data_IF_694368884586
#
_entry.id   IF_694368884586
#
_cell.length_a   1.000
_cell.length_b   1.000
_cell.length_c   1.000
_cell.angle_alpha   90.00
_cell.angle_beta   90.00
_cell.angle_gamma   90.00
#
_symmetry.space_group_name_H-M   'P 1'
#
loop_
_entity.id
_entity.type
_entity.pdbx_description
1 polymer ?
#
# COMPACT_ATOMS: atom_id res chain seq x y z
N UNK A 1 15.28 7.39 36.93
CA UNK A 1 16.23 7.35 35.92
C UNK A 1 15.83 6.78 34.41
N UNK A 2 15.57 7.92 33.79
CA UNK A 2 14.79 7.41 32.18
C UNK A 2 15.88 6.71 31.26
N UNK A 3 15.68 5.63 31.24
CA UNK A 3 16.86 5.27 30.40
C UNK A 3 16.14 6.03 28.70
N UNK A 4 17.31 6.91 28.01
CA UNK A 4 16.83 7.08 26.67
C UNK A 4 16.88 5.84 25.86
N UNK A 5 15.68 5.50 25.25
CA UNK A 5 15.36 4.88 24.36
C UNK A 5 15.51 5.50 22.94
N UNK A 6 16.68 4.98 22.20
CA UNK A 6 17.17 5.35 20.53
C UNK A 6 15.50 5.59 20.32
N UNK A 7 15.33 6.88 19.84
CA UNK A 7 13.80 7.21 18.12
C UNK A 7 14.51 6.27 17.33
N UNK A 8 13.42 5.83 16.49
CA UNK A 8 13.54 5.39 15.41
C UNK A 8 12.73 6.41 14.41
N UNK A 9 13.40 6.12 12.78
CA UNK A 9 12.73 6.85 11.80
C UNK A 9 11.97 5.33 11.21
N UNK A 10 11.11 5.80 10.72
CA UNK A 10 10.34 5.23 9.36
C UNK A 10 10.83 4.94 8.54
N UNK A 11 11.54 3.85 7.29
CA UNK A 11 12.26 3.82 6.36
C UNK A 11 11.40 4.09 5.06
N UNK A 12 10.31 4.32 4.88
CA UNK A 12 9.55 4.99 3.99
C UNK A 12 9.20 6.50 4.12
N UNK A 13 8.89 6.99 4.73
CA UNK A 13 8.52 8.19 5.11
C UNK A 13 9.58 9.42 5.70
N UNK A 14 10.54 8.88 6.47
CA UNK A 14 11.68 9.53 7.41
C UNK A 14 10.79 9.97 8.42
N UNK A 15 9.62 9.54 9.13
CA UNK A 15 9.07 10.13 10.31
C UNK A 15 9.56 9.41 11.23
N UNK A 16 9.97 10.25 12.62
CA UNK A 16 10.01 9.80 13.44
C UNK A 16 8.89 8.92 13.95
N UNK A 17 9.49 7.97 14.67
CA UNK A 17 8.52 6.57 15.33
C UNK A 17 8.95 6.32 16.78
N UNK A 18 7.81 5.98 17.68
CA UNK A 18 8.32 5.35 19.26
C UNK A 18 9.14 4.58 19.33
N UNK A 19 9.93 3.70 19.98
CA UNK A 19 10.31 2.88 20.05
C UNK A 19 9.68 1.25 20.01
N UNK A 20 8.22 1.36 20.68
CA UNK A 20 7.10 0.54 20.22
C UNK A 20 6.15 0.08 19.56
N UNK A 21 6.36 1.36 18.60
CA UNK A 21 4.79 1.58 17.58
C UNK A 21 5.37 0.64 16.74
N UNK A 22 4.26 -0.36 16.13
CA UNK A 22 4.86 -1.60 15.59
C UNK A 22 3.90 -0.61 14.10
N UNK A 23 3.92 0.35 13.73
CA UNK A 23 3.29 0.71 12.52
C UNK A 23 3.93 2.67 12.81
N UNK A 24 4.77 3.16 11.55
CA UNK A 24 4.35 4.64 11.50
C UNK A 24 3.03 4.95 11.07
N UNK A 25 2.85 6.62 12.39
CA UNK A 25 1.48 6.79 12.35
C UNK A 25 1.43 7.91 11.16
N UNK A 26 2.25 8.29 10.65
CA UNK A 26 2.51 9.21 9.11
C UNK A 26 1.83 8.32 7.67
N UNK A 27 2.49 7.24 7.70
CA UNK A 27 2.24 6.72 6.37
C UNK A 27 2.21 5.44 6.16
N UNK A 28 1.50 4.46 7.59
CA UNK A 28 1.35 3.20 8.05
C UNK A 28 2.17 1.92 8.06
N UNK A 29 3.55 2.48 7.06
CA UNK A 29 4.42 1.26 7.22
C UNK A 29 4.85 0.47 8.64
N UNK A 30 5.21 -0.60 8.29
CA UNK A 30 4.69 -1.37 9.28
C UNK A 30 6.56 -1.71 9.95
N UNK A 31 6.58 -1.32 11.14
CA UNK A 31 8.29 -1.19 11.77
C UNK A 31 8.78 -2.59 12.48
N UNK A 32 7.43 -3.68 12.83
CA UNK A 32 8.04 -4.40 12.95
C UNK A 32 9.05 -5.78 11.85
N UNK A 33 9.03 -5.59 11.00
CA UNK A 33 9.39 -5.96 10.00
C UNK A 33 11.21 -5.77 9.97
N UNK A 34 12.01 -5.08 10.47
CA UNK A 34 12.96 -4.63 11.15
C UNK A 34 13.42 -5.10 11.75
N UNK A 35 13.94 -6.87 12.20
CA UNK A 35 15.19 -6.77 13.17
C UNK A 35 15.99 -7.60 11.77
N UNK A 36 16.91 -6.65 11.96
CA UNK A 36 18.28 -6.96 10.70
C UNK A 36 18.81 -8.14 11.57
N UNK A 37 18.75 -9.23 10.82
CA UNK A 37 19.88 -10.33 11.74
C UNK A 37 20.88 -9.84 11.41
N UNK A 38 22.23 -9.68 12.92
CA UNK A 38 23.28 -9.26 12.93
C UNK A 38 24.04 -10.09 12.08
N UNK A 39 24.95 -9.71 11.27
CA UNK A 39 25.70 -10.24 10.21
C UNK A 39 27.00 -10.68 11.10
N UNK A 40 27.21 -11.97 11.25
CA UNK A 40 28.53 -11.74 11.94
C UNK A 40 29.87 -10.70 11.27
N UNK A 41 30.74 -10.62 12.37
CA UNK A 41 31.85 -10.08 12.44
C UNK A 41 33.24 -10.85 11.30
N UNK A 42 33.50 -10.22 10.24
CA UNK A 42 34.52 -10.96 9.57
C UNK A 42 35.68 -10.49 9.58
N UNK A 43 36.79 -11.29 9.61
CA UNK A 43 38.11 -11.05 10.33
C UNK A 43 38.71 -9.75 9.71
N UNK A 44 39.98 -9.07 10.32
CA UNK A 44 40.27 -8.35 9.73
C UNK A 44 41.20 -8.68 8.37
N UNK A 45 40.57 -7.63 7.37
CA UNK A 45 41.36 -7.90 5.92
C UNK A 45 42.89 -7.58 6.03
N UNK A 46 43.86 -7.94 5.59
CA UNK A 46 45.35 -7.50 5.68
C UNK A 46 44.92 -6.14 4.45
N UNK A 47 45.29 -4.71 3.97
CA UNK A 47 45.54 -3.83 3.89
C UNK A 47 46.52 -4.05 2.84
N UNK A 48 46.08 -4.63 0.86
CA UNK A 48 47.01 -4.21 0.48
C UNK A 48 47.20 -2.86 0.10
N UNK A 49 48.54 -1.97 -0.16
CA UNK A 49 49.34 -0.92 -1.14
C UNK A 49 48.47 -0.42 -2.05
N UNK A 50 47.78 0.72 -1.89
CA UNK A 50 47.06 1.32 -3.05
C UNK A 50 47.83 2.12 -3.99
N UNK A 51 47.96 1.77 -5.26
CA UNK A 51 48.28 2.83 -6.19
C UNK A 51 48.22 4.61 -5.54
N UNK A 52 48.77 5.49 -6.02
CA UNK A 52 48.89 7.00 -5.43
C UNK A 52 47.87 7.73 -5.68
N UNK A 53 47.20 8.50 -5.48
CA UNK A 53 46.51 9.70 -5.70
C UNK A 53 46.39 10.15 -6.98
N UNK A 54 47.46 10.38 -7.47
CA UNK A 54 47.73 10.91 -8.92
C UNK A 54 47.02 9.98 -9.98
N UNK A 55 47.05 8.92 -9.74
CA UNK A 55 45.57 8.14 -10.96
C UNK A 55 44.47 7.91 -10.79
N UNK A 56 44.12 8.27 -9.70
CA UNK A 56 42.96 8.92 -9.62
C UNK A 56 42.04 10.34 -10.19
N UNK A 57 42.85 11.00 -9.68
CA UNK A 57 42.58 12.34 -10.19
C UNK A 57 42.61 12.34 -11.77
N UNK A 58 43.98 11.41 -12.62
CA UNK A 58 44.23 11.62 -13.67
C UNK A 58 42.52 11.07 -14.59
N UNK A 59 42.12 10.14 -14.18
CA UNK A 59 40.85 8.99 -14.12
C UNK A 59 39.47 10.29 -14.19
N UNK A 60 40.04 10.82 -13.03
CA UNK A 60 38.67 11.56 -12.90
C UNK A 60 38.35 13.07 -13.79
N UNK A 61 39.52 13.51 -14.95
CA UNK A 61 39.87 14.46 -15.51
C UNK A 61 39.19 13.86 -16.37
N UNK A 62 40.11 12.78 -17.18
CA UNK A 62 39.16 11.99 -18.67
C UNK A 62 37.80 11.53 -18.38
N UNK A 63 36.96 11.71 -17.54
CA UNK A 63 36.00 11.05 -17.46
C UNK A 63 34.88 12.05 -17.50
N UNK A 64 35.60 13.30 -16.89
CA UNK A 64 35.05 14.79 -16.32
C UNK A 64 35.01 15.70 -18.31
N UNK A 65 35.93 15.02 -19.19
CA UNK A 65 36.71 15.62 -19.98
C UNK A 65 35.47 14.75 -21.39
N UNK A 66 35.07 13.69 -21.20
CA UNK A 66 34.09 12.81 -22.19
C UNK A 66 32.89 13.35 -22.05
N UNK A 67 32.19 13.34 -20.57
CA UNK A 67 31.60 14.09 -20.40
C UNK A 67 30.83 15.44 -20.73
N UNK A 68 31.77 15.91 -20.73
CA UNK A 68 31.50 17.41 -21.83
C UNK A 68 31.74 17.45 -23.70
N UNK A 69 31.73 16.25 -24.21
CA UNK A 69 31.80 16.41 -25.58
C UNK A 69 30.98 15.39 -26.12
N UNK A 70 29.53 14.63 -25.37
CA UNK A 70 28.92 13.67 -25.24
C UNK A 70 27.88 14.68 -25.93
N UNK A 71 26.78 14.28 -27.14
CA UNK A 71 25.46 15.04 -27.83
C UNK A 71 24.40 14.78 -26.84
N UNK A 72 24.13 16.37 -26.43
CA UNK A 72 22.96 16.79 -25.88
C UNK A 72 21.67 15.23 -25.68
N UNK A 73 21.72 14.95 -26.92
CA UNK A 73 20.75 13.88 -27.20
C UNK A 73 20.64 12.67 -26.64
N UNK A 74 21.94 12.20 -25.92
CA UNK A 74 22.23 10.62 -24.94
C UNK A 74 21.95 11.30 -23.62
N UNK A 75 21.82 12.55 -22.93
CA UNK A 75 21.86 12.71 -21.49
C UNK A 75 20.30 12.82 -21.32
N UNK A 76 19.23 12.43 -21.89
CA UNK A 76 17.95 12.06 -21.47
C UNK A 76 17.09 11.06 -21.41
N UNK A 77 18.08 9.78 -21.04
CA UNK A 77 17.75 8.56 -21.16
C UNK A 77 18.57 7.82 -19.80
N UNK A 78 19.35 8.67 -19.20
CA UNK A 78 20.23 8.09 -17.93
C UNK A 78 19.74 8.88 -16.69
N UNK A 79 18.38 9.14 -16.60
CA UNK A 79 18.13 9.21 -14.83
C UNK A 79 16.80 8.66 -14.64
N UNK A 80 16.99 7.73 -14.19
CA UNK A 80 16.21 7.25 -13.28
C UNK A 80 16.37 5.73 -13.25
N UNK A 81 17.32 5.58 -12.03
CA UNK A 81 17.36 3.85 -11.17
C UNK A 81 17.77 4.24 -9.72
N UNK A 82 16.03 4.85 -9.47
CA UNK A 82 16.03 4.94 -8.38
C UNK A 82 15.67 3.16 -7.49
N UNK A 83 16.28 2.53 -6.95
CA UNK A 83 16.38 1.65 -5.88
C UNK A 83 16.04 1.93 -4.64
N UNK A 84 14.48 2.22 -4.74
CA UNK A 84 14.10 2.24 -3.65
C UNK A 84 12.57 1.23 -4.25
N UNK A 85 12.41 0.53 -3.52
CA UNK A 85 11.07 -0.16 -3.86
C UNK A 85 9.30 0.84 -3.59
N UNK A 86 9.34 1.39 -3.77
CA UNK A 86 8.09 2.28 -3.66
C UNK A 86 7.60 2.35 -5.24
N UNK A 87 5.89 2.23 -5.36
CA UNK A 87 5.20 1.67 -6.72
C UNK A 87 5.44 2.98 -7.92
N UNK A 88 6.29 3.04 -8.67
CA UNK A 88 6.46 3.90 -10.11
C UNK A 88 4.54 4.02 -10.14
N UNK A 89 4.22 5.45 -9.84
CA UNK A 89 2.63 5.64 -10.24
C UNK A 89 3.36 6.80 -11.18
N UNK A 90 2.81 6.95 -12.19
CA UNK A 90 3.57 7.97 -12.97
C UNK A 90 1.95 8.98 -13.21
N UNK A 91 2.06 9.80 -12.73
CA UNK A 91 0.80 10.74 -12.55
C UNK A 91 0.87 11.90 -14.28
N UNK A 92 -0.59 11.29 -13.96
CA UNK A 92 -0.93 12.76 -15.50
C UNK A 92 -1.84 12.92 -15.17
N UNK A 93 -2.18 14.82 -14.53
CA UNK A 93 -2.90 14.93 -14.03
C UNK A 93 -4.12 15.33 -15.41
N UNK A 94 -5.38 14.76 -15.11
CA UNK A 94 -6.20 15.01 -16.03
C UNK A 94 -6.61 13.41 -16.60
N UNK A 95 -7.88 13.62 -17.53
CA UNK A 95 -7.87 12.43 -18.56
C UNK A 95 -6.92 11.06 -18.87
N UNK A 96 -6.11 10.29 -17.74
CA UNK A 96 -5.07 10.44 -18.41
C UNK A 96 -5.29 8.27 -17.70
N UNK A 97 -4.67 7.25 -18.47
CA UNK A 97 -4.36 6.06 -18.28
C UNK A 97 -3.38 6.03 -16.98
N UNK A 98 -3.70 5.50 -15.94
CA UNK A 98 -2.57 5.18 -14.92
C UNK A 98 -2.41 4.16 -14.81
N UNK A 99 -0.72 3.58 -14.42
CA UNK A 99 -0.25 2.50 -14.35
C UNK A 99 0.35 2.15 -13.10
N UNK A 100 -0.05 1.26 -12.38
CA UNK A 100 0.30 0.92 -10.78
C UNK A 100 1.00 -0.34 -11.54
N UNK A 101 2.30 -0.51 -10.67
CA UNK A 101 3.03 -1.91 -10.38
C UNK A 101 3.23 -2.16 -9.02
N UNK A 102 3.20 -3.99 -8.43
CA UNK A 102 3.30 -4.19 -7.17
C UNK A 102 3.95 -5.43 -7.62
N UNK A 103 4.58 -5.57 -6.06
CA UNK A 103 5.18 -7.11 -6.14
C UNK A 103 4.50 -7.45 -5.20
N UNK A 104 4.14 -8.96 -5.79
CA UNK A 104 3.77 -10.06 -4.75
C UNK A 104 4.13 -11.26 -5.18
N UNK A 105 4.50 -12.37 -4.25
CA UNK A 105 5.25 -13.62 -4.43
C UNK A 105 6.51 -13.82 -5.39
N UNK A 106 7.15 -12.54 -5.21
CA UNK A 106 8.43 -12.38 -6.26
C UNK A 106 8.00 -11.84 -7.30
N UNK A 107 7.21 -11.71 -7.86
CA UNK A 107 6.72 -11.16 -8.80
C UNK A 107 6.48 -10.03 -9.29
N UNK A 108 6.48 -9.37 -10.40
CA UNK A 108 6.08 -7.46 -10.42
C UNK A 108 4.59 -7.66 -11.24
N UNK A 109 3.87 -7.41 -11.03
CA UNK A 109 2.03 -7.47 -11.19
C UNK A 109 2.19 -5.81 -12.00
N UNK A 110 1.16 -5.32 -12.96
CA UNK A 110 0.72 -3.91 -13.19
C UNK A 110 -0.47 -4.04 -13.53
N UNK A 111 -1.22 -3.01 -13.27
CA UNK A 111 -2.36 -2.49 -13.53
C UNK A 111 -2.55 -1.57 -14.55
N UNK A 112 -3.51 -1.17 -15.12
CA UNK A 112 -3.68 0.13 -15.91
C UNK A 112 -5.48 0.66 -15.98
N UNK A 113 -5.55 1.69 -15.62
CA UNK A 113 -7.00 2.28 -15.65
C UNK A 113 -6.94 3.80 -16.32
N UNK A 114 -8.16 3.89 -16.21
CA UNK A 114 -8.34 5.53 -16.11
C UNK A 114 -9.64 6.03 -15.46
N UNK A 115 -9.13 7.07 -14.87
CA UNK A 115 -10.61 8.02 -14.65
C UNK A 115 -10.99 9.16 -15.02
N UNK A 116 -11.88 9.12 -15.80
CA UNK A 116 -12.28 10.35 -15.83
C UNK A 116 -12.76 11.48 -14.73
N UNK A 117 -12.71 12.86 -15.31
CA UNK A 117 -12.82 13.82 -14.28
C UNK A 117 -14.53 13.92 -13.82
N UNK A 118 -15.55 13.70 -14.87
CA UNK A 118 -16.68 13.24 -14.55
C UNK A 118 -17.01 12.15 -13.75
N UNK A 119 -16.80 11.30 -13.97
CA UNK A 119 -16.38 10.18 -12.98
C UNK A 119 -16.50 10.34 -11.62
N UNK A 120 -15.24 10.90 -11.42
CA UNK A 120 -14.81 11.68 -10.04
C UNK A 120 -15.54 11.94 -9.01
N UNK A 121 -15.64 13.32 -9.94
CA UNK A 121 -16.80 14.72 -9.59
C UNK A 121 -18.80 13.96 -8.96
N UNK A 122 -18.93 12.94 -9.63
CA UNK A 122 -20.20 12.06 -9.21
C UNK A 122 -19.96 11.67 -7.96
N UNK A 123 -19.22 11.39 -7.49
CA UNK A 123 -18.81 10.52 -6.65
C UNK A 123 -18.53 11.41 -5.22
N UNK A 124 -17.62 12.74 -5.71
CA UNK A 124 -17.47 14.03 -4.71
C UNK A 124 -18.81 14.65 -4.25
N UNK A 125 -19.99 14.87 -5.31
CA UNK A 125 -20.65 15.37 -5.27
C UNK A 125 -21.84 14.17 -4.63
N UNK A 126 -21.42 12.91 -3.67
CA UNK A 126 -22.40 12.17 -3.28
C UNK A 126 -22.73 12.67 -2.19
N UNK A 127 -24.55 12.66 -1.99
CA UNK A 127 -25.08 13.23 -0.81
C UNK A 127 -24.62 12.82 0.61
N UNK A 128 -23.75 11.10 0.66
CA UNK A 128 -23.68 10.34 1.60
C UNK A 128 -23.00 11.53 2.66
N UNK A 129 -23.04 10.62 3.92
CA UNK A 129 -22.31 11.34 4.90
C UNK A 129 -20.76 10.83 4.71
N UNK A 130 -19.69 11.72 4.74
CA UNK A 130 -18.09 11.29 4.60
C UNK A 130 -18.05 10.95 5.75
N UNK A 131 -18.39 10.54 7.11
CA UNK A 131 -17.93 10.09 8.71
C UNK A 131 -19.03 9.99 8.75
N UNK A 132 -18.40 8.76 10.20
CA UNK A 132 -19.75 8.57 11.05
C UNK A 132 -20.36 9.92 12.06
N UNK A 133 -21.49 10.08 11.87
CA UNK A 133 -22.63 10.97 12.75
C UNK A 133 -22.90 10.47 13.72
N UNK A 134 -22.44 9.31 14.44
CA UNK A 134 -23.13 8.23 15.84
C UNK A 134 -21.45 7.76 16.12
N UNK A 135 -21.20 7.06 17.11
CA UNK A 135 -20.48 6.34 17.68
C UNK A 135 -20.73 4.65 17.32
N UNK A 136 -21.62 4.97 16.47
CA UNK A 136 -22.54 2.86 16.16
C UNK A 136 -22.99 3.02 14.79
N UNK A 137 -22.45 4.12 14.14
CA UNK A 137 -23.18 4.25 12.92
C UNK A 137 -21.73 3.43 11.74
N UNK A 138 -21.65 2.32 12.20
CA UNK A 138 -20.57 1.35 11.35
C UNK A 138 -21.16 0.85 9.98
N UNK A 139 -22.66 0.77 10.09
CA UNK A 139 -23.41 0.72 8.78
C UNK A 139 -23.09 1.53 7.63
N UNK A 140 -23.06 2.88 8.01
CA UNK A 140 -22.76 3.88 6.91
C UNK A 140 -21.71 3.10 6.21
N UNK A 141 -19.90 2.41 6.51
CA UNK A 141 -19.50 2.27 5.78
C UNK A 141 -19.80 1.39 4.58
N UNK A 142 -21.16 0.68 4.53
CA UNK A 142 -21.46 -0.23 3.66
C UNK A 142 -21.65 1.25 2.22
N UNK A 143 -22.36 1.96 2.61
CA UNK A 143 -23.01 2.97 1.34
C UNK A 143 -21.45 3.38 0.07
N UNK A 144 -19.97 2.74 1.05
CA UNK A 144 -19.05 3.19 0.16
C UNK A 144 -18.88 2.13 -0.71
N UNK A 145 -18.98 0.81 -0.77
CA UNK A 145 -19.09 -0.16 -0.89
C UNK A 145 -19.50 -0.41 -2.41
N UNK A 146 -19.03 -0.07 -3.64
CA UNK A 146 -18.81 0.32 -5.04
C UNK A 146 -18.83 -0.86 -5.86
N UNK A 147 -19.15 -1.92 -5.56
CA UNK A 147 -18.12 -3.01 -6.41
C UNK A 147 -18.97 -3.09 -7.57
N UNK A 148 -20.20 -2.53 -8.11
CA UNK A 148 -21.10 -2.29 -9.06
C UNK A 148 -20.27 -1.20 -10.05
N UNK A 149 -18.98 -0.35 -9.61
CA UNK A 149 -18.51 0.16 -10.57
C UNK A 149 -17.97 -0.25 -11.88
N UNK A 150 -17.80 0.66 -12.60
CA UNK A 150 -17.27 0.25 -14.00
C UNK A 150 -15.71 0.11 -13.58
N UNK A 151 -14.71 1.23 -12.68
CA UNK A 151 -13.55 0.89 -12.98
C UNK A 151 -13.63 -0.23 -12.02
N UNK A 152 -13.90 -0.05 -10.84
CA UNK A 152 -13.95 -1.37 -9.79
C UNK A 152 -13.74 -2.81 -10.33
N UNK A 153 -14.99 -3.22 -11.55
CA UNK A 153 -15.17 -4.26 -11.92
C UNK A 153 -13.73 -3.69 -13.20
N UNK A 154 -13.90 -2.95 -13.42
CA UNK A 154 -12.49 -3.37 -14.87
C UNK A 154 -11.04 -3.65 -13.62
N UNK A 155 -10.88 -3.05 -12.91
CA UNK A 155 -9.72 -3.87 -11.51
C UNK A 155 -9.67 -5.24 -11.55
N UNK A 156 -10.85 -5.35 -11.00
CA UNK A 156 -11.28 -6.57 -10.51
C UNK A 156 -10.80 -7.77 -11.76
N UNK A 157 -11.40 -7.53 -12.37
CA UNK A 157 -11.33 -8.43 -14.04
C UNK A 157 -10.05 -8.77 -14.71
N UNK A 158 -9.06 -7.59 -14.55
CA UNK A 158 -7.80 -6.91 -14.51
C UNK A 158 -6.76 -8.22 -13.53
N UNK A 159 -7.27 -8.06 -12.12
CA UNK A 159 -6.97 -8.72 -10.95
C UNK A 159 -6.55 -10.40 -11.06
N UNK A 160 -7.99 -11.02 -11.63
CA UNK A 160 -8.32 -11.90 -11.62
C UNK A 160 -7.75 -12.95 -12.99
N UNK A 161 -7.65 -11.85 -14.38
CA UNK A 161 -6.94 -12.43 -15.43
C UNK A 161 -5.12 -12.51 -14.68
N UNK A 162 -4.94 -11.87 -13.98
CA UNK A 162 -3.40 -11.73 -13.80
C UNK A 162 -2.92 -13.11 -12.97
N UNK A 163 -4.65 -13.12 -11.96
CA UNK A 163 -4.21 -14.74 -11.06
C UNK A 163 -4.41 -15.67 -11.86
N UNK A 164 -4.70 -15.77 -12.86
CA UNK A 164 -4.64 -16.73 -13.99
C UNK A 164 -3.43 -17.37 -14.58
N UNK A 165 -3.12 -16.01 -15.00
CA UNK A 165 -1.62 -16.17 -15.66
C UNK A 165 -0.16 -16.48 -14.44
N UNK A 166 -0.65 -16.24 -13.74
CA UNK A 166 0.28 -16.55 -12.32
C UNK A 166 0.28 -18.31 -11.72
N UNK A 167 -1.01 -18.81 -11.65
CA UNK A 167 -1.91 -20.16 -11.57
C UNK A 167 -2.03 -19.96 -10.25
N UNK A 168 -2.20 -18.91 -9.58
CA UNK A 168 -2.89 -18.61 -8.29
C UNK A 168 -3.45 -18.75 -7.66
N UNK A 169 -4.48 -19.23 -6.65
CA UNK A 169 -5.62 -19.91 -6.13
C UNK A 169 -6.35 -18.97 -5.73
N UNK A 170 -7.42 -19.29 -4.83
CA UNK A 170 -8.70 -18.04 -4.88
C UNK A 170 -7.69 -17.30 -3.35
N UNK A 171 -6.85 -18.11 -2.61
CA UNK A 171 -5.99 -17.41 -1.69
C UNK A 171 -5.04 -16.49 -2.31
N UNK A 172 -4.14 -16.54 -3.21
CA UNK A 172 -3.61 -15.85 -3.67
C UNK A 172 -4.10 -15.30 -4.76
N UNK A 173 -5.32 -14.96 -4.99
CA UNK A 173 -6.02 -13.91 -6.20
C UNK A 173 -6.53 -13.17 -4.89
N UNK A 174 -6.88 -13.01 -3.79
CA UNK A 174 -7.01 -12.33 -2.55
C UNK A 174 -5.84 -11.72 -2.35
N UNK A 175 -5.10 -12.63 -1.75
CA UNK A 175 -3.40 -11.59 -1.55
C UNK A 175 -2.98 -10.77 -2.87
N UNK A 176 -3.21 -11.26 -4.01
CA UNK A 176 -2.73 -10.48 -5.19
C UNK A 176 -3.38 -9.24 -4.72
N UNK A 177 -5.04 -9.22 -4.84
CA UNK A 177 -5.69 -8.23 -4.99
C UNK A 177 -5.43 -6.66 -3.73
N UNK A 178 -5.16 -7.31 -2.20
CA UNK A 178 -4.04 -6.87 -1.24
C UNK A 178 -3.39 -6.47 -1.16
N UNK A 179 -2.31 -6.58 -1.72
CA UNK A 179 -0.86 -6.74 -2.07
C UNK A 179 -0.85 -5.47 -2.99
N UNK A 180 -2.09 -4.82 -3.98
CA UNK A 180 -2.32 -3.75 -4.83
C UNK A 180 -2.98 -2.59 -4.28
N UNK A 181 -3.70 -2.52 -3.29
CA UNK A 181 -4.09 -1.84 -2.77
C UNK A 181 -3.23 -1.52 -1.45
N UNK A 182 -2.43 -2.43 -1.14
CA UNK A 182 -1.55 -1.86 -0.14
C UNK A 182 -0.32 -0.89 -0.50
N UNK A 183 0.17 -0.73 -1.97
CA UNK A 183 1.08 -0.36 -2.87
C UNK A 183 0.07 1.25 -2.70
N UNK A 184 -1.14 1.59 -3.26
CA UNK A 184 -1.47 2.80 -2.49
C UNK A 184 -0.75 3.47 -0.99
N UNK A 185 -0.45 4.69 -1.47
CA UNK A 185 0.57 5.47 -0.23
C UNK A 185 -1.14 5.85 1.21
N UNK A 186 -0.42 5.26 1.85
CA UNK A 186 -0.90 5.64 3.57
C UNK A 186 -1.01 7.37 3.42
N UNK A 187 -2.13 8.08 3.18
CA UNK A 187 -2.29 9.49 3.82
C UNK A 187 -3.53 10.00 4.65
N UNK A 188 -3.56 10.64 5.59
CA UNK A 188 -4.64 11.05 6.38
C UNK A 188 -5.32 12.12 5.61
N UNK A 189 -6.45 12.34 6.00
CA UNK A 189 -7.65 12.94 5.39
C UNK A 189 -7.58 14.53 5.53
N UNK A 190 -6.39 15.25 6.12
CA UNK A 190 -6.53 16.32 6.15
C UNK A 190 -5.23 16.95 5.13
N UNK A 191 -4.53 16.02 4.75
CA UNK A 191 -3.59 15.87 4.01
C UNK A 191 -3.98 15.77 2.10
N UNK A 192 -4.97 14.72 2.20
CA UNK A 192 -5.74 14.14 0.51
C UNK A 192 -6.91 15.18 0.59
N UNK A 193 -7.90 15.49 1.45
CA UNK A 193 -8.80 16.43 1.41
C UNK A 193 -8.99 17.62 1.91
N UNK A 194 -8.12 17.59 3.20
CA UNK A 194 -8.09 19.04 3.92
C UNK A 194 -9.36 18.92 4.78
N UNK A 195 -9.84 18.14 5.32
CA UNK A 195 -10.89 17.51 6.77
C UNK A 195 -9.67 16.78 7.36
N UNK A 196 -10.51 16.54 8.66
CA UNK A 196 -10.11 15.93 9.59
C UNK A 196 -10.47 14.45 9.39
N UNK A 197 -11.89 14.28 9.08
CA UNK A 197 -12.09 13.14 8.54
C UNK A 197 -13.33 12.47 7.40
N UNK A 198 -12.57 11.97 6.73
CA UNK A 198 -13.62 12.11 5.29
C UNK A 198 -13.25 10.51 4.73
N UNK A 199 -14.62 9.87 4.59
CA UNK A 199 -14.94 8.41 4.03
C UNK A 199 -14.64 8.98 2.43
N UNK A 200 -14.06 8.55 1.69
CA UNK A 200 -14.09 8.35 0.18
C UNK A 200 -14.19 7.28 -0.11
N UNK A 201 -14.94 7.45 -1.26
CA UNK A 201 -15.31 6.22 -2.20
C UNK A 201 -14.06 5.77 -3.03
N UNK A 202 -14.06 4.72 -3.59
CA UNK A 202 -12.81 3.62 -3.96
C UNK A 202 -12.23 4.23 -5.05
N UNK A 203 -13.66 5.02 -5.82
CA UNK A 203 -13.10 5.69 -6.86
C UNK A 203 -12.22 7.10 -7.08
N UNK A 204 -12.71 7.86 -5.30
CA UNK A 204 -11.65 8.90 -5.02
C UNK A 204 -10.28 8.42 -4.77
N UNK A 205 -10.39 7.41 -3.83
CA UNK A 205 -9.01 7.22 -2.89
C UNK A 205 -8.29 6.21 -4.76
N UNK A 206 -8.90 5.88 -5.31
CA UNK A 206 -8.04 6.01 -6.54
C UNK A 206 -7.47 6.57 -7.64
N UNK A 207 -8.44 8.35 -7.52
CA UNK A 207 -8.94 9.24 -8.54
C UNK A 207 -7.00 10.13 -7.77
N UNK A 208 -6.64 10.63 -6.18
CA UNK A 208 -6.20 11.04 -5.26
C UNK A 208 -4.74 10.08 -5.81
N UNK A 209 -4.90 8.87 -5.48
CA UNK A 209 -3.73 7.59 -5.55
C UNK A 209 -3.41 7.62 -4.34
N UNK A 210 -3.89 8.36 -3.02
CA UNK A 210 -3.43 7.98 -2.03
C UNK A 210 -5.10 8.14 -0.78
N UNK A 211 -4.82 7.13 0.26
CA UNK A 211 -5.84 7.31 1.39
C UNK A 211 -5.56 6.75 2.92
N UNK A 212 -6.54 6.63 3.51
CA UNK A 212 -6.12 5.74 5.00
C UNK A 212 -7.15 4.46 5.14
N UNK A 213 -6.86 4.41 6.48
CA UNK A 213 -7.55 3.13 6.33
C UNK A 213 -8.90 2.86 6.02
N UNK A 214 -9.80 3.55 6.13
CA UNK A 214 -11.03 3.36 5.88
C UNK A 214 -11.50 3.42 4.02
N UNK A 215 -10.51 4.23 3.51
CA UNK A 215 -10.56 4.37 2.25
C UNK A 215 -9.89 3.02 1.19
N UNK A 216 -8.89 2.79 2.26
CA UNK A 216 -8.02 1.43 1.34
C UNK A 216 -9.12 0.23 1.50
N UNK A 217 -9.73 0.55 2.75
CA UNK A 217 -10.84 -1.03 3.56
C UNK A 217 -11.56 -0.66 2.70
N UNK A 218 -12.43 0.01 2.11
CA UNK A 218 -13.67 0.42 1.03
C UNK A 218 -12.94 0.06 -0.39
N UNK A 219 -12.20 0.38 -0.90
CA UNK A 219 -11.71 -0.31 -2.26
C UNK A 219 -11.19 -1.38 -2.62
N UNK A 220 -10.29 -2.13 -1.39
CA UNK A 220 -10.29 -3.50 -1.46
C UNK A 220 -11.92 -4.11 -1.22
N UNK A 221 -12.81 -4.09 -0.31
CA UNK A 221 -13.59 -4.87 -0.30
C UNK A 221 -14.84 -4.57 -1.50
N UNK A 222 -14.55 -3.54 -2.28
CA UNK A 222 -15.53 -3.51 -3.52
C UNK A 222 -14.92 -3.97 -4.71
N UNK A 223 -13.23 -3.87 -4.32
CA UNK A 223 -12.81 -5.32 -5.68
C UNK A 223 -13.25 -6.29 -5.53
N UNK A 224 -12.98 -6.85 -3.96
CA UNK A 224 -13.18 -8.55 -3.22
C UNK A 224 -14.54 -8.48 -4.25
N UNK A 225 -15.51 -8.02 -3.33
CA UNK A 225 -17.09 -8.08 -3.79
C UNK A 225 -17.55 -8.19 -4.90
N UNK A 226 -16.70 -7.64 -6.15
CA UNK A 226 -16.87 -7.69 -7.38
C UNK A 226 -16.52 -9.14 -8.05
N UNK A 227 -15.85 -9.91 -7.33
CA UNK A 227 -14.37 -11.03 -7.49
C UNK A 227 -15.17 -12.22 -6.98
N UNK A 228 -16.52 -11.73 -6.59
CA UNK A 228 -17.30 -13.14 -5.57
C UNK A 228 -16.83 -13.44 -4.27
N UNK A 229 -15.99 -12.27 -3.87
CA UNK A 229 -15.66 -13.03 -2.46
C UNK A 229 -16.84 -11.98 -1.20
N UNK A 230 -16.81 -12.87 -0.15
CA UNK A 230 -17.90 -13.01 0.90
C UNK A 230 -17.01 -11.59 1.90
N UNK A 231 -17.33 -10.46 2.26
CA UNK A 231 -16.29 -9.72 2.83
C UNK A 231 -17.30 -8.88 3.97
N UNK A 232 -16.59 -8.55 4.73
CA UNK A 232 -17.23 -7.87 6.04
C UNK A 232 -15.87 -6.83 6.72
N UNK A 233 -16.46 -5.31 6.58
CA UNK A 233 -15.35 -4.60 7.40
C UNK A 233 -15.08 -4.52 8.69
N UNK A 234 -14.04 -4.35 9.26
CA UNK A 234 -13.52 -4.41 10.61
C UNK A 234 -13.41 -3.43 11.23
N UNK A 235 -14.62 -2.55 11.88
CA UNK A 235 -14.22 -1.39 12.68
C UNK A 235 -13.21 -1.61 13.91
N UNK A 236 -12.91 -1.23 14.40
CA UNK A 236 -11.75 -0.71 15.52
C UNK A 236 -11.56 0.65 16.27
N UNK A 237 -11.11 0.71 17.26
CA UNK A 237 -11.46 2.36 18.24
C UNK A 237 -10.32 2.91 16.99
N UNK A 238 -9.13 2.87 16.41
CA UNK A 238 -8.94 3.78 15.37
C UNK A 238 -7.72 3.52 13.98
N UNK A 239 -8.83 2.37 13.67
CA UNK A 239 -8.76 1.82 12.87
C UNK A 239 -9.14 0.60 11.75
N UNK A 240 -9.49 1.19 10.16
CA UNK A 240 -10.45 0.01 9.73
C UNK A 240 -9.89 -0.88 8.57
N UNK A 241 -10.11 -2.35 8.88
CA UNK A 241 -9.67 -3.54 8.20
C UNK A 241 -10.43 -4.16 7.44
N UNK A 242 -10.46 -5.10 6.64
CA UNK A 242 -11.50 -5.86 6.00
C UNK A 242 -11.45 -7.31 6.53
N UNK A 243 -12.60 -8.17 6.42
CA UNK A 243 -12.49 -9.19 6.58
C UNK A 243 -13.26 -10.17 5.17
N UNK A 244 -12.02 -11.05 4.97
CA UNK A 244 -12.67 -11.96 3.83
C UNK A 244 -13.06 -13.34 3.76
N UNK A 245 -13.57 -14.12 3.48
CA UNK A 245 -14.44 -14.96 3.77
C UNK A 245 -13.75 -16.46 3.33
N UNK A 246 -13.25 -17.31 4.31
CA UNK A 246 -12.52 -18.46 3.83
C UNK A 246 -12.97 -19.60 4.23
N UNK A 247 -13.26 -21.00 3.96
CA UNK A 247 -13.49 -22.11 4.78
C UNK A 247 -12.28 -21.86 5.58
N UNK A 248 -10.75 -22.10 5.47
CA UNK A 248 -9.98 -22.19 6.17
C UNK A 248 -8.83 -21.02 5.88
N UNK A 249 -7.74 -20.36 6.83
CA UNK A 249 -6.31 -20.05 6.05
C UNK A 249 -5.67 -21.03 7.82
N UNK A 250 -4.87 -21.40 7.38
CA UNK A 250 -4.38 -22.37 8.48
C UNK A 250 -3.31 -21.26 9.25
N UNK A 251 -3.36 -21.21 10.68
CA UNK A 251 -3.06 -20.34 11.53
C UNK A 251 -3.34 -18.19 10.95
N UNK A 252 -4.38 -18.75 10.56
CA UNK A 252 -5.03 -16.79 10.44
C UNK A 252 -5.78 -16.25 11.36
N UNK A 253 -6.14 -15.47 11.54
CA UNK A 253 -6.72 -14.92 12.42
C UNK A 253 -7.87 -14.12 12.03
N UNK A 254 -9.10 -14.44 12.27
CA UNK A 254 -10.58 -14.32 11.73
C UNK A 254 -11.72 -13.99 12.74
N UNK A 255 -12.82 -13.50 12.64
CA UNK A 255 -13.92 -13.04 12.62
C UNK A 255 -14.93 -13.76 12.28
N UNK A 256 -15.51 -14.63 13.30
CA UNK A 256 -16.96 -15.65 13.46
C UNK A 256 -17.73 -14.17 13.14
N UNK A 257 -18.88 -14.81 12.29
CA UNK A 257 -20.05 -14.01 11.96
C UNK A 257 -21.29 -15.24 11.33
N UNK A 258 -21.84 -15.56 12.25
CA UNK A 258 -22.78 -16.91 11.51
C UNK A 258 -22.60 -18.18 11.02
N UNK A 259 -21.27 -18.69 11.81
CA UNK A 259 -20.53 -19.43 11.37
C UNK A 259 -19.99 -19.14 9.83
N UNK A 260 -19.32 -17.88 9.50
CA UNK A 260 -18.65 -17.58 7.99
C UNK A 260 -17.25 -16.92 8.93
N UNK A 261 -16.54 -17.22 8.38
CA UNK A 261 -15.17 -16.67 9.34
C UNK A 261 -14.19 -15.79 8.18
N UNK A 262 -14.68 -14.52 8.89
CA UNK A 262 -13.71 -13.61 7.98
C UNK A 262 -12.74 -13.12 8.35
N UNK A 263 -11.67 -13.71 7.12
CA UNK A 263 -10.14 -13.49 8.01
C UNK A 263 -9.83 -12.38 7.73
N UNK A 264 -8.81 -11.66 8.83
CA UNK A 264 -8.32 -10.30 8.56
C UNK A 264 -7.41 -10.24 7.51
N UNK A 265 -7.61 -8.87 6.62
CA UNK A 265 -6.68 -8.55 5.87
C UNK A 265 -6.55 -7.10 6.53
N UNK A 266 -5.08 -6.55 6.24
CA UNK A 266 -4.82 -5.26 6.37
C UNK A 266 -4.49 -4.59 5.21
N UNK A 267 -4.52 -3.49 5.04
CA UNK A 267 -5.02 -2.60 4.07
C UNK A 267 -3.99 -1.80 3.78
N UNK A 268 -3.30 -1.10 4.93
CA UNK A 268 -2.52 -0.12 5.35
C UNK A 268 -1.05 0.50 5.01
N UNK A 269 -0.68 -0.85 4.93
CA UNK A 269 0.78 -1.31 4.69
C UNK A 269 1.19 -2.73 3.87
N UNK A 270 2.24 -2.61 3.27
CA UNK A 270 2.47 -3.46 2.49
C UNK A 270 3.25 -4.83 3.15
N UNK A 271 3.25 -6.20 2.83
CA UNK A 271 3.48 -7.29 2.86
C UNK A 271 2.79 -8.22 3.92
N UNK A 272 1.69 -7.73 4.68
CA UNK A 272 0.53 -8.39 5.23
C UNK A 272 -0.22 -9.25 4.00
N UNK A 273 -0.76 -10.45 4.63
CA UNK A 273 -1.52 -11.61 3.45
C UNK A 273 -2.60 -11.62 4.78
N UNK A 274 -3.42 -11.93 3.88
CA UNK A 274 -4.86 -12.26 4.33
C UNK A 274 -5.03 -13.69 5.78
N UNK A 275 -5.10 -12.95 6.46
CA UNK A 275 -5.13 -13.97 7.96
C UNK A 275 -4.25 -13.44 9.06
N UNK A 276 -2.99 -12.27 8.79
CA UNK A 276 -2.24 -11.75 9.51
C UNK A 276 -2.69 -10.69 9.96
N UNK A 277 -2.63 -10.51 11.34
CA UNK A 277 -3.12 -9.44 12.00
C UNK A 277 -1.83 -9.35 12.70
N UNK A 278 -1.89 -7.61 12.94
CA UNK A 278 -1.10 -7.09 13.73
C UNK A 278 -1.90 -7.29 15.56
N UNK A 279 -0.67 -7.40 16.73
CA UNK A 279 -1.07 -7.77 17.86
C UNK A 279 -1.75 -6.81 18.75
N UNK A 280 -1.47 -4.91 18.26
CA UNK A 280 -2.06 -4.06 18.97
C UNK A 280 -3.57 -3.92 18.59
N UNK A 281 -4.30 -4.33 17.75
CA UNK A 281 -5.68 -4.14 17.74
C UNK A 281 -6.53 -4.94 17.94
N UNK A 282 -7.65 -4.35 18.85
CA UNK A 282 -8.10 -4.72 20.24
C UNK A 282 -9.89 -5.21 19.25
N UNK A 283 -10.61 -6.02 20.36
CA UNK A 283 -11.73 -5.79 20.07
C UNK A 283 -12.31 -5.29 18.24
N UNK A 284 -13.19 -5.74 17.35
CA UNK A 284 -13.90 -5.13 16.24
C UNK A 284 -15.29 -4.94 16.15
N UNK A 285 -15.71 -3.85 15.71
CA UNK A 285 -17.20 -4.00 15.48
C UNK A 285 -17.41 -4.52 13.75
N UNK A 286 -18.15 -5.64 13.65
CA UNK A 286 -17.62 -6.35 12.36
C UNK A 286 -19.10 -6.43 11.65
N UNK A 287 -19.29 -5.59 10.27
CA UNK A 287 -20.11 -5.52 9.89
C UNK A 287 -20.37 -5.98 8.38
N UNK A 288 -20.81 -7.22 7.89
CA UNK A 288 -20.77 -7.85 6.74
C UNK A 288 -21.61 -7.20 5.47
N UNK A 289 -20.59 -6.94 4.56
CA UNK A 289 -21.46 -6.70 3.25
C UNK A 289 -22.16 -7.13 2.31
#
# INVERSE_FOLDING_TARGET
>A
MDVDTPMRFCPNCGDPVGPTDAFCGRCGTNMSAQVQPTLPLSPPRKRSRAAGPIVFIVVIIVLMLVMLNLPHSLLNEAGNTDTNGAANSSYASGNGTRSIAWKYDGDTYTLKFSIDQTKYLSYVNDPVARRMTSSNDYALGLQFITSNDSLIRSIAAQLSSLKDQAGLDRSGEANLALAFVQTIPYAFDNVTYGQEDYWAFPVETLYHDQGDCEDKSFLYTSIMEDMNYDCALLFFSDHVAVGVAFDSIPGGTYYDVNSVHYYYSETTSIGWTVGEKPEDYGDSHVIVV
#
